data_IF_315503904488
#
_entry.id   IF_315503904488
#
_cell.length_a   1.000
_cell.length_b   1.000
_cell.length_c   1.000
_cell.angle_alpha   90.00
_cell.angle_beta   90.00
_cell.angle_gamma   90.00
#
_symmetry.space_group_name_H-M   'P 1'
#
loop_
_entity.id
_entity.type
_entity.pdbx_description
1 polymer ?
#
# COMPACT_ATOMS: atom_id res chain seq x y z
N UNK A 1 4.31 24.70 55.55
CA UNK A 1 5.18 23.71 55.84
C UNK A 1 4.85 22.39 55.36
N UNK A 2 4.52 21.97 53.95
CA UNK A 2 4.27 21.13 52.87
C UNK A 2 5.07 19.66 52.84
N UNK A 3 3.84 18.56 53.10
CA UNK A 3 4.38 17.67 53.97
C UNK A 3 4.75 16.62 53.32
N UNK A 4 6.29 16.46 52.52
CA UNK A 4 6.88 15.91 52.17
C UNK A 4 6.36 14.45 51.55
N UNK A 5 5.73 13.73 52.44
CA UNK A 5 4.41 12.16 51.95
C UNK A 5 3.12 12.73 51.31
N UNK A 6 2.75 14.02 51.28
CA UNK A 6 1.83 14.11 50.34
C UNK A 6 1.94 14.09 48.70
N UNK A 7 3.62 14.57 48.63
CA UNK A 7 3.68 14.55 46.75
C UNK A 7 4.16 13.44 46.17
N UNK A 8 4.70 12.53 47.50
CA UNK A 8 5.04 11.42 46.95
C UNK A 8 4.06 10.19 46.70
N UNK A 9 2.83 10.32 47.32
CA UNK A 9 1.62 9.37 46.98
C UNK A 9 0.92 9.88 45.90
N UNK A 10 1.06 11.39 45.29
CA UNK A 10 0.17 12.12 44.10
C UNK A 10 1.51 11.38 43.14
N UNK A 11 2.47 11.14 43.04
CA UNK A 11 3.37 10.90 41.82
C UNK A 11 3.52 9.19 41.68
N UNK A 12 3.64 8.28 42.69
CA UNK A 12 3.22 7.40 42.23
C UNK A 12 2.07 6.93 41.64
N UNK A 13 0.55 7.80 42.24
CA UNK A 13 -0.41 7.99 41.15
C UNK A 13 -0.61 8.09 40.02
N UNK A 14 0.40 9.29 39.81
CA UNK A 14 0.44 9.62 38.42
C UNK A 14 1.35 8.48 37.52
N UNK A 15 2.29 7.90 37.81
CA UNK A 15 2.83 6.97 37.22
C UNK A 15 1.98 5.44 37.13
N UNK A 16 0.79 5.37 37.80
CA UNK A 16 0.43 3.97 37.42
C UNK A 16 -0.94 4.87 36.79
N UNK A 17 -1.74 6.14 36.52
CA UNK A 17 -2.20 6.29 35.32
C UNK A 17 -1.61 6.18 34.20
N UNK A 18 -0.14 6.87 33.77
CA UNK A 18 0.76 6.63 32.63
C UNK A 18 0.37 5.03 31.80
N UNK A 19 1.01 4.12 32.78
CA UNK A 19 1.44 2.86 32.94
C UNK A 19 -0.28 2.40 32.25
N UNK A 20 -1.06 2.45 33.17
CA UNK A 20 -2.42 2.30 32.85
C UNK A 20 -2.52 2.77 30.77
N UNK A 21 -2.69 3.79 30.63
CA UNK A 21 -2.69 4.39 29.84
C UNK A 21 -1.87 3.97 28.37
N UNK A 22 -0.69 3.55 28.67
CA UNK A 22 0.30 3.20 27.48
C UNK A 22 -0.29 2.30 27.45
N UNK A 23 -0.28 0.84 28.30
CA UNK A 23 -1.24 -0.64 28.35
C UNK A 23 -2.46 -0.75 27.50
N UNK A 24 -3.25 0.49 27.54
CA UNK A 24 -4.72 0.51 26.49
C UNK A 24 -4.20 0.58 25.19
N UNK A 25 -2.78 1.99 24.97
CA UNK A 25 -2.64 2.08 23.69
C UNK A 25 -1.76 1.18 23.02
N UNK A 26 -1.04 0.33 23.83
CA UNK A 26 -0.97 -0.60 22.98
C UNK A 26 -1.70 -2.16 22.89
N UNK A 27 -2.45 -2.53 23.33
CA UNK A 27 -3.45 -3.37 23.17
C UNK A 27 -4.49 -2.91 22.08
N UNK A 28 -4.43 -1.74 22.07
CA UNK A 28 -5.57 -1.12 20.87
C UNK A 28 -4.91 -1.22 19.51
N UNK A 29 -3.64 -0.58 19.66
CA UNK A 29 -2.66 -1.23 18.08
C UNK A 29 -2.52 -2.86 18.02
N UNK A 30 -2.56 -3.38 19.08
CA UNK A 30 -2.37 -5.38 19.05
C UNK A 30 -3.22 -5.12 18.23
N UNK A 31 -4.57 -5.38 19.30
CA UNK A 31 -6.37 -5.16 18.32
C UNK A 31 -6.62 -5.20 16.80
N UNK A 32 -5.93 -3.99 16.51
CA UNK A 32 -6.04 -3.53 15.28
C UNK A 32 -5.39 -4.09 13.85
N UNK A 33 -3.36 -4.41 14.62
CA UNK A 33 -2.91 -5.41 13.95
C UNK A 33 -3.54 -6.87 13.71
N UNK A 34 -4.20 -7.16 14.45
CA UNK A 34 -4.58 -8.97 14.76
C UNK A 34 -6.05 -9.06 13.51
N UNK A 35 -6.58 -7.61 13.43
CA UNK A 35 -7.92 -7.89 12.49
C UNK A 35 -7.16 -7.09 11.14
N UNK A 36 -6.42 -6.99 11.12
CA UNK A 36 -6.15 -6.05 9.69
C UNK A 36 -5.85 -7.73 8.63
N UNK A 37 -6.63 -7.35 7.66
CA UNK A 37 -5.90 -8.41 6.12
C UNK A 37 -4.58 -7.88 6.08
N UNK A 38 -3.61 -9.05 6.22
CA UNK A 38 -2.42 -8.52 5.93
C UNK A 38 -2.08 -9.45 4.67
N UNK A 39 -0.82 -8.74 3.85
CA UNK A 39 -0.19 -9.53 2.97
C UNK A 39 0.96 -10.46 3.05
N UNK A 40 1.12 -11.51 2.55
CA UNK A 40 2.35 -12.46 3.30
C UNK A 40 3.85 -11.52 3.59
N UNK A 41 4.14 -10.57 2.85
CA UNK A 41 5.50 -9.85 3.20
C UNK A 41 5.34 -8.66 4.17
N UNK A 42 4.21 -8.68 4.65
CA UNK A 42 3.23 -7.69 5.80
C UNK A 42 4.02 -8.44 7.51
N UNK A 43 3.64 -9.75 7.17
CA UNK A 43 3.65 -10.96 8.08
C UNK A 43 4.69 -10.36 9.26
N UNK A 44 6.05 -10.52 8.82
CA UNK A 44 7.44 -10.10 8.97
C UNK A 44 7.53 -8.74 10.14
N UNK A 45 7.06 -7.81 9.89
CA UNK A 45 6.94 -6.74 10.19
C UNK A 45 5.50 -6.92 11.12
N UNK A 46 4.79 -7.16 11.47
CA UNK A 46 3.76 -7.50 12.10
C UNK A 46 4.31 -8.38 13.25
N UNK A 47 4.64 -9.40 12.85
CA UNK A 47 4.91 -10.66 14.03
C UNK A 47 6.25 -10.00 14.79
N UNK A 48 6.82 -9.31 14.51
CA UNK A 48 7.93 -8.43 15.03
C UNK A 48 7.71 -6.94 15.77
N UNK A 49 6.51 -6.79 15.47
CA UNK A 49 5.63 -5.38 15.96
C UNK A 49 4.78 -6.19 17.65
N UNK A 50 4.64 -7.44 17.19
CA UNK A 50 3.37 -8.13 17.86
C UNK A 50 4.61 -8.69 19.17
N UNK A 51 5.01 -9.39 18.65
CA UNK A 51 6.37 -9.68 19.63
C UNK A 51 6.97 -8.75 20.79
N UNK A 52 7.00 -7.72 20.32
CA UNK A 52 7.69 -6.26 20.88
C UNK A 52 6.48 -5.74 21.89
N UNK A 53 5.59 -5.01 21.18
CA UNK A 53 3.95 -5.24 22.30
C UNK A 53 4.23 -5.92 23.40
N UNK A 54 4.14 -7.46 23.11
CA UNK A 54 3.81 -8.36 23.91
C UNK A 54 4.35 -8.04 25.42
N UNK A 55 6.21 -7.79 25.12
CA UNK A 55 7.16 -7.45 25.82
C UNK A 55 6.61 -6.45 26.74
N UNK A 56 6.22 -5.75 26.00
CA UNK A 56 5.90 -3.77 26.13
C UNK A 56 5.03 -4.27 27.69
N UNK A 57 3.47 -5.08 27.24
CA UNK A 57 2.92 -5.14 28.36
C UNK A 57 3.20 -5.89 29.41
N UNK A 58 4.29 -7.17 29.37
CA UNK A 58 4.95 -7.84 30.49
C UNK A 58 5.52 -7.00 31.40
N UNK A 59 6.14 -5.99 30.60
CA UNK A 59 7.12 -4.89 31.28
C UNK A 59 6.01 -4.16 32.43
N UNK A 60 5.13 -3.40 31.74
CA UNK A 60 3.99 -2.43 32.45
C UNK A 60 3.26 -3.14 33.44
N UNK A 61 2.86 -5.02 33.08
CA UNK A 61 2.43 -5.46 33.77
C UNK A 61 2.95 -5.68 35.59
N UNK A 62 4.43 -6.00 35.25
CA UNK A 62 5.20 -5.79 36.77
C UNK A 62 5.19 -4.87 37.37
N UNK A 63 5.60 -3.72 36.62
CA UNK A 63 5.42 -2.61 36.93
C UNK A 63 4.23 -1.90 37.63
N UNK A 64 2.98 -2.27 37.48
CA UNK A 64 1.48 -2.66 37.92
C UNK A 64 1.53 -2.88 38.70
N UNK A 65 1.96 -4.16 39.12
CA UNK A 65 2.12 -4.86 40.18
C UNK A 65 3.21 -4.88 41.98
N UNK A 66 3.95 -4.41 41.01
CA UNK A 66 4.90 -3.90 42.09
C UNK A 66 4.49 -2.46 42.54
N UNK A 67 3.62 -1.33 41.81
CA UNK A 67 3.16 -0.39 42.58
C UNK A 67 2.15 -0.59 43.33
N UNK A 68 1.13 -1.48 43.37
CA UNK A 68 0.30 -2.22 44.23
C UNK A 68 0.45 -2.97 45.37
N UNK A 69 1.79 -3.60 45.52
CA UNK A 69 2.61 -4.15 46.65
C UNK A 69 2.51 -2.62 47.56
N UNK A 70 3.15 -1.45 46.77
CA UNK A 70 3.46 -0.49 47.70
C UNK A 70 2.05 0.10 48.14
N UNK A 71 1.09 0.06 47.39
CA UNK A 71 -0.04 0.98 48.00
C UNK A 71 -0.50 0.32 49.17
N UNK A 72 -0.70 -1.17 49.42
CA UNK A 72 -0.87 -2.44 50.48
C UNK A 72 -0.13 -2.08 51.67
N UNK A 73 1.55 -1.89 51.03
CA UNK A 73 2.24 -1.55 52.59
C UNK A 73 1.98 -0.14 53.54
N UNK A 74 1.01 0.57 52.42
CA UNK A 74 0.82 2.46 53.13
C UNK A 74 -0.04 2.30 54.05
N UNK A 75 -1.10 1.24 53.65
CA UNK A 75 -2.36 1.04 55.02
C UNK A 75 -2.16 1.16 56.22
N UNK A 76 -3.24 2.51 57.05
CA UNK A 76 -2.92 2.83 58.07
C UNK A 76 -2.96 2.00 59.32
N UNK A 77 -3.20 0.68 59.15
CA UNK A 77 -3.29 -0.58 60.31
C UNK A 77 -1.44 -0.86 61.24
N UNK A 78 -0.56 -0.33 60.38
CA UNK A 78 0.63 -0.86 60.57
C UNK A 78 1.78 0.47 61.04
N UNK A 79 1.46 1.15 60.95
CA UNK A 79 1.38 2.37 61.20
C UNK A 79 2.94 2.80 62.39
N UNK A 80 3.03 2.32 63.05
CA UNK A 80 3.99 2.64 64.19
C UNK A 80 5.48 2.55 64.04
N UNK A 81 6.12 1.76 63.64
CA UNK A 81 7.15 1.20 63.92
C UNK A 81 7.78 0.84 63.20
N UNK A 82 7.75 0.55 61.57
CA UNK A 82 8.18 0.17 60.27
C UNK A 82 8.28 1.09 59.44
N UNK A 83 7.97 1.97 59.66
CA UNK A 83 8.13 3.46 59.34
C UNK A 83 9.68 3.49 58.31
N UNK A 84 10.64 3.55 59.63
CA UNK A 84 11.90 3.91 59.17
C UNK A 84 12.60 3.03 58.37
N UNK A 85 12.80 1.51 58.80
CA UNK A 85 12.95 0.21 57.83
C UNK A 85 12.27 -0.15 56.67
N UNK A 86 11.36 -0.22 56.80
CA UNK A 86 10.67 -0.16 55.00
C UNK A 86 11.24 0.82 54.39
N UNK A 87 11.87 2.33 54.73
CA UNK A 87 12.17 3.07 53.71
C UNK A 87 13.71 3.11 53.48
N UNK A 88 14.68 2.41 53.85
CA UNK A 88 15.67 1.49 53.48
C UNK A 88 16.16 0.64 52.15
N UNK A 89 14.67 0.11 51.63
CA UNK A 89 14.18 -1.20 50.77
C UNK A 89 13.28 -0.67 50.27
N UNK A 90 12.63 0.71 49.96
CA UNK A 90 11.59 1.48 49.47
C UNK A 90 11.87 2.12 48.69
N UNK A 91 13.30 2.44 48.26
CA UNK A 91 14.15 3.08 47.07
C UNK A 91 13.77 2.53 45.87
N UNK A 92 13.29 3.68 45.24
CA UNK A 92 11.85 3.12 44.52
C UNK A 92 11.73 1.74 43.34
N UNK A 93 12.91 1.69 43.05
CA UNK A 93 13.59 0.51 42.51
C UNK A 93 14.77 0.51 42.56
N UNK A 94 15.47 -0.85 42.52
CA UNK A 94 17.49 -0.93 42.37
C UNK A 94 17.42 0.09 41.18
N UNK A 95 18.29 1.31 41.28
CA UNK A 95 18.87 2.07 39.99
C UNK A 95 19.20 1.76 38.74
N UNK A 96 19.78 -0.02 38.86
CA UNK A 96 19.83 -0.83 37.77
C UNK A 96 18.49 -1.55 36.93
N UNK A 97 17.70 -1.86 37.93
CA UNK A 97 16.22 -2.46 37.27
C UNK A 97 15.94 -0.97 36.60
N UNK A 98 15.27 -0.08 37.32
CA UNK A 98 14.95 1.44 36.89
C UNK A 98 15.00 1.82 35.29
N UNK A 99 17.06 1.35 35.44
CA UNK A 99 17.61 2.16 34.21
C UNK A 99 17.59 1.27 33.17
N UNK A 100 17.65 -0.20 32.98
CA UNK A 100 17.37 -1.16 32.25
C UNK A 100 16.04 -1.06 31.78
N UNK A 101 15.04 -0.41 32.48
CA UNK A 101 13.48 -0.65 32.45
C UNK A 101 13.57 0.67 31.29
N UNK A 102 14.05 1.29 31.66
CA UNK A 102 13.94 2.93 30.90
C UNK A 102 14.49 2.72 29.64
N UNK A 103 15.59 2.41 29.37
CA UNK A 103 16.44 1.41 28.01
C UNK A 103 15.52 0.68 27.47
N UNK A 104 15.01 -0.13 28.27
CA UNK A 104 13.93 -0.83 27.40
C UNK A 104 12.77 -0.16 26.96
N UNK A 105 12.09 0.92 27.62
CA UNK A 105 10.79 2.01 27.60
C UNK A 105 11.13 2.50 26.21
N UNK A 106 12.38 3.34 26.35
CA UNK A 106 13.07 4.18 25.17
C UNK A 106 13.52 3.93 23.92
N UNK A 107 13.96 2.34 24.02
CA UNK A 107 14.23 1.62 22.81
C UNK A 107 12.67 0.68 22.14
N UNK A 108 11.22 1.19 22.54
CA UNK A 108 10.73 -0.09 21.92
C UNK A 108 9.75 1.07 21.27
N UNK A 109 9.16 2.32 21.75
CA UNK A 109 8.55 3.40 21.12
C UNK A 109 9.28 3.86 19.41
N UNK A 110 10.72 3.97 19.68
CA UNK A 110 11.38 4.48 18.28
C UNK A 110 11.14 3.36 17.52
N UNK A 111 11.71 1.51 18.19
CA UNK A 111 11.29 0.67 16.90
C UNK A 111 9.87 0.42 16.56
N UNK A 112 9.10 0.70 17.22
CA UNK A 112 7.35 0.66 17.04
C UNK A 112 6.99 1.69 15.92
N UNK A 113 7.80 2.59 16.30
CA UNK A 113 7.28 4.15 15.48
C UNK A 113 7.96 3.61 14.00
N UNK A 114 9.40 3.25 13.71
CA UNK A 114 9.74 2.74 12.62
C UNK A 114 9.06 1.85 12.18
N UNK A 115 8.59 0.60 12.65
CA UNK A 115 7.95 -0.11 11.85
C UNK A 115 6.57 0.00 11.79
N UNK A 116 5.81 1.07 12.29
CA UNK A 116 4.41 1.36 11.57
C UNK A 116 4.38 2.47 10.85
N UNK A 117 5.90 3.24 10.48
CA UNK A 117 6.58 3.92 9.14
C UNK A 117 6.48 3.24 8.20
N UNK A 118 6.91 2.01 8.02
CA UNK A 118 7.22 1.14 7.38
C UNK A 118 5.72 0.21 6.48
N UNK A 119 4.84 0.15 7.70
CA UNK A 119 3.40 -0.55 7.00
C UNK A 119 2.92 0.73 6.63
N UNK A 120 2.84 2.19 7.13
CA UNK A 120 2.33 3.38 6.79
C UNK A 120 2.64 3.14 5.18
N UNK A 121 4.02 3.33 4.94
CA UNK A 121 4.37 3.81 3.39
C UNK A 121 3.82 2.66 2.96
N UNK A 122 4.05 1.53 3.22
CA UNK A 122 3.57 0.41 2.25
C UNK A 122 1.71 0.73 1.81
N UNK A 123 0.82 1.40 2.84
CA UNK A 123 -0.07 1.48 3.07
C UNK A 123 -0.49 2.59 2.07
N UNK A 124 0.93 3.29 1.63
CA UNK A 124 0.56 4.81 0.75
C UNK A 124 0.86 3.93 -0.93
N UNK A 125 1.73 3.06 -0.52
CA UNK A 125 2.03 2.79 -1.75
C UNK A 125 1.05 1.98 -2.83
N UNK A 126 0.22 0.86 -1.46
CA UNK A 126 -1.18 0.25 -2.13
C UNK A 126 -2.13 1.61 -2.56
N UNK A 127 -2.34 2.46 -1.85
CA UNK A 127 -3.06 3.67 -2.38
C UNK A 127 -2.76 4.53 -3.63
N UNK A 128 -1.54 4.88 -4.17
CA UNK A 128 -1.14 5.23 -5.07
C UNK A 128 -1.23 4.26 -5.92
N UNK A 129 -0.74 3.09 -5.86
CA UNK A 129 -1.41 2.40 -7.12
C UNK A 129 -2.64 2.06 -7.37
N UNK A 130 -3.73 1.98 -6.42
CA UNK A 130 -5.33 2.00 -6.75
C UNK A 130 -5.34 3.35 -7.59
N UNK A 131 -5.19 4.46 -7.14
CA UNK A 131 -5.23 5.59 -8.11
C UNK A 131 -5.11 5.45 -9.56
N UNK A 132 -3.44 4.94 -9.43
CA UNK A 132 -3.07 4.57 -10.78
C UNK A 132 -4.32 4.07 -11.70
N UNK A 133 -4.69 3.00 -11.24
CA UNK A 133 -5.24 1.82 -11.70
C UNK A 133 -6.28 2.52 -11.95
N UNK A 134 -7.42 3.29 -11.09
CA UNK A 134 -8.89 4.01 -10.93
C UNK A 134 -8.44 5.25 -12.36
N UNK A 135 -7.38 5.50 -12.45
CA UNK A 135 -6.91 7.24 -13.55
C UNK A 135 -6.68 5.94 -14.67
N UNK A 136 -6.15 5.13 -15.12
CA UNK A 136 -6.24 4.42 -16.17
C UNK A 136 -7.64 4.26 -16.47
N UNK A 137 -8.66 3.40 -15.95
CA UNK A 137 -9.70 3.37 -16.44
C UNK A 137 -10.46 4.85 -16.53
N UNK A 138 -10.17 5.68 -15.82
CA UNK A 138 -10.78 6.64 -16.87
C UNK A 138 -10.27 7.22 -18.16
N UNK A 139 -8.92 7.18 -18.31
CA UNK A 139 -8.22 7.32 -19.59
C UNK A 139 -8.95 6.29 -20.56
N UNK A 140 -9.42 5.07 -20.29
CA UNK A 140 -9.45 4.38 -20.74
C UNK A 140 -11.17 4.32 -21.37
N UNK A 141 -11.58 4.89 -20.95
CA UNK A 141 -13.08 5.41 -20.72
C UNK A 141 -13.43 6.77 -21.68
N UNK A 142 -12.32 7.23 -21.80
CA UNK A 142 -12.14 9.07 -22.38
C UNK A 142 -11.95 8.15 -24.13
N UNK A 143 -11.29 7.39 -24.55
CA UNK A 143 -11.77 6.17 -25.69
C UNK A 143 -12.99 6.04 -25.93
N UNK A 144 -13.92 6.02 -24.89
CA UNK A 144 -15.68 5.77 -24.79
C UNK A 144 -16.01 6.97 -25.85
N UNK A 145 -15.60 8.05 -25.57
CA UNK A 145 -16.32 8.88 -26.61
C UNK A 145 -16.90 8.90 -27.94
N UNK A 146 -16.57 7.84 -28.04
CA UNK A 146 -16.55 7.20 -29.47
C UNK A 146 -17.80 6.36 -29.24
N UNK A 147 -18.66 6.84 -30.26
CA UNK A 147 -20.20 6.00 -30.06
C UNK A 147 -20.08 4.64 -30.25
N UNK A 148 -21.39 4.16 -29.58
CA UNK A 148 -21.81 2.68 -29.60
C UNK A 148 -21.82 2.54 -31.36
N UNK A 149 -22.13 3.48 -32.37
CA UNK A 149 -22.63 3.35 -32.70
C UNK A 149 -21.21 3.02 -34.29
N UNK A 150 -20.08 3.93 -34.01
CA UNK A 150 -18.72 3.50 -34.91
C UNK A 150 -17.88 2.59 -34.01
N UNK A 151 -18.56 1.87 -32.92
CA UNK A 151 -17.47 0.91 -32.31
C UNK A 151 -18.19 -0.53 -32.76
N UNK A 152 -19.66 -0.54 -32.93
CA UNK A 152 -20.54 -1.52 -33.87
C UNK A 152 -19.78 -1.72 -35.61
N UNK A 153 -19.69 -0.74 -35.57
CA UNK A 153 -19.42 -0.70 -36.80
C UNK A 153 -18.17 -1.26 -37.33
N UNK A 154 -17.25 -0.31 -36.61
CA UNK A 154 -15.92 -1.24 -36.61
C UNK A 154 -15.24 -2.35 -36.28
N UNK A 155 -16.80 -2.99 -35.17
CA UNK A 155 -16.32 -4.14 -35.00
C UNK A 155 -15.03 -4.76 -34.68
N UNK A 156 -14.37 -3.70 -33.58
CA UNK A 156 -12.80 -3.47 -33.04
C UNK A 156 -13.22 -4.74 -31.71
N UNK A 157 -12.34 -5.34 -31.67
CA UNK A 157 -12.55 -6.34 -30.03
C UNK A 157 -11.85 -5.00 -29.25
N UNK A 158 -12.10 -5.22 -28.29
CA UNK A 158 -12.04 -5.04 -26.71
C UNK A 158 -10.86 -5.94 -26.30
N UNK A 159 -9.46 -4.68 -26.54
CA UNK A 159 -8.08 -5.14 -25.46
C UNK A 159 -8.48 -4.93 -24.21
N UNK A 160 -9.26 -3.72 -23.47
CA UNK A 160 -9.29 -3.78 -22.36
C UNK A 160 -9.56 -4.68 -21.45
N UNK A 161 -10.44 -5.55 -22.14
CA UNK A 161 -10.61 -7.39 -21.29
C UNK A 161 -9.46 -7.92 -20.89
N UNK A 162 -8.50 -8.36 -22.04
CA UNK A 162 -7.30 -8.86 -22.06
C UNK A 162 -6.91 -8.34 -21.11
N UNK A 163 -6.14 -6.60 -20.74
CA UNK A 163 -5.86 -5.94 -20.26
C UNK A 163 -5.96 -6.03 -18.92
N UNK A 164 -7.35 -5.79 -18.75
CA UNK A 164 -8.05 -6.21 -17.00
C UNK A 164 -7.51 -7.37 -16.71
N UNK A 165 -7.29 -8.40 -16.74
CA UNK A 165 -7.57 -9.93 -16.73
C UNK A 165 -5.92 -9.92 -16.36
N UNK A 166 -4.97 -9.35 -17.14
CA UNK A 166 -3.79 -10.00 -16.68
C UNK A 166 -3.42 -8.57 -15.26
N UNK A 167 -3.66 -7.18 -15.89
CA UNK A 167 -3.80 -6.31 -14.03
C UNK A 167 -4.21 -7.28 -12.78
N UNK A 168 -5.63 -8.24 -13.19
CA UNK A 168 -5.80 -8.53 -11.78
C UNK A 168 -5.01 -9.64 -11.07
N UNK A 169 -4.12 -10.06 -12.22
CA UNK A 169 -3.07 -11.26 -11.61
C UNK A 169 -1.97 -11.07 -10.95
N UNK A 170 -1.67 -9.92 -11.62
CA UNK A 170 -0.73 -8.71 -11.11
C UNK A 170 -0.29 -8.53 -9.48
N UNK A 171 0.49 -8.75 -8.54
CA UNK A 171 0.65 -9.10 -7.56
C UNK A 171 1.51 -7.38 -7.50
N UNK A 172 1.33 -6.35 -6.77
CA UNK A 172 1.64 -5.29 -6.30
C UNK A 172 2.64 -4.54 -7.15
N UNK A 173 3.84 -5.34 -6.82
CA UNK A 173 4.97 -4.85 -7.12
C UNK A 173 5.85 -5.57 -8.18
N UNK A 174 5.20 -6.16 -9.00
CA UNK A 174 5.44 -7.11 -10.05
C UNK A 174 5.61 -6.59 -11.02
N UNK A 175 7.10 -6.40 -11.69
CA UNK A 175 7.58 -5.35 -12.93
C UNK A 175 7.76 -4.24 -12.71
N UNK A 176 7.97 -3.64 -11.44
CA UNK A 176 9.13 -2.12 -11.32
C UNK A 176 9.98 -2.07 -11.56
N UNK A 177 10.71 -2.79 -11.01
CA UNK A 177 12.17 -3.15 -11.99
C UNK A 177 12.52 -3.15 -13.15
N UNK A 178 11.28 -3.48 -13.82
CA UNK A 178 11.45 -3.21 -15.52
C UNK A 178 11.22 -2.23 -16.11
N UNK A 179 9.65 -1.28 -15.83
CA UNK A 179 9.49 -0.07 -15.84
C UNK A 179 10.38 1.08 -15.39
N UNK A 180 11.20 0.69 -14.14
CA UNK A 180 11.96 2.14 -13.58
C UNK A 180 13.67 1.72 -14.37
N UNK A 181 13.89 0.40 -15.10
CA UNK A 181 14.84 0.46 -15.45
C UNK A 181 15.28 1.08 -16.63
N UNK A 182 16.67 1.08 -17.20
CA UNK A 182 17.23 2.17 -18.16
C UNK A 182 16.70 1.37 -19.90
N UNK A 183 16.35 0.14 -20.06
CA UNK A 183 15.60 -0.20 -20.78
C UNK A 183 14.43 0.57 -21.33
N UNK A 184 13.41 0.05 -20.93
CA UNK A 184 12.05 0.87 -20.85
C UNK A 184 12.08 2.24 -20.44
N UNK A 185 13.58 2.66 -20.07
CA UNK A 185 12.79 4.28 -20.38
C UNK A 185 13.80 4.65 -21.19
N UNK A 186 14.55 4.00 -22.21
CA UNK A 186 15.47 4.43 -23.16
C UNK A 186 14.21 4.14 -24.45
N UNK A 187 13.45 3.20 -23.95
CA UNK A 187 11.80 3.12 -25.05
C UNK A 187 11.40 3.83 -25.32
N UNK A 188 10.96 3.83 -23.80
CA UNK A 188 9.48 4.98 -23.65
C UNK A 188 9.85 6.78 -24.43
N UNK A 189 10.93 7.20 -23.91
CA UNK A 189 11.72 8.39 -24.66
C UNK A 189 12.01 8.41 -25.69
N UNK A 190 12.49 7.75 -26.41
CA UNK A 190 13.13 7.33 -27.80
C UNK A 190 12.05 7.37 -29.04
N UNK A 191 11.88 8.55 -29.78
CA UNK A 191 11.14 8.06 -30.52
C UNK A 191 11.38 7.00 -31.82
N UNK A 192 10.22 6.27 -32.45
CA UNK A 192 10.50 4.99 -33.20
C UNK A 192 11.48 3.46 -32.45
N UNK A 193 11.45 3.66 -31.16
CA UNK A 193 11.70 2.52 -30.98
C UNK A 193 11.42 1.54 -30.42
N UNK A 194 11.97 0.14 -30.41
CA UNK A 194 11.34 -0.97 -30.35
C UNK A 194 11.94 -1.42 -29.06
N UNK A 195 11.08 -2.83 -28.25
CA UNK A 195 11.42 -3.33 -27.11
C UNK A 195 11.02 -4.41 -27.54
N UNK A 196 11.52 -5.44 -26.90
CA UNK A 196 11.07 -7.01 -26.96
C UNK A 196 11.47 -7.68 -25.75
N UNK A 197 10.79 -8.23 -25.30
CA UNK A 197 10.28 -8.98 -23.68
C UNK A 197 10.68 -10.25 -24.38
N UNK A 198 11.93 -11.03 -24.53
CA UNK A 198 11.67 -12.22 -24.45
C UNK A 198 12.34 -13.23 -23.37
N UNK A 199 11.48 -14.70 -23.01
CA UNK A 199 11.88 -15.20 -21.69
C UNK A 199 10.96 -16.45 -21.82
N UNK A 200 11.68 -17.50 -21.54
CA UNK A 200 10.50 -18.70 -20.84
C UNK A 200 9.06 -18.60 -20.72
N UNK A 201 8.30 -19.91 -21.54
CA UNK A 201 6.86 -19.45 -20.52
C UNK A 201 6.29 -19.47 -19.34
N UNK A 202 5.42 -19.04 -19.02
CA UNK A 202 5.19 -19.17 -17.21
C UNK A 202 6.18 -17.86 -16.81
N UNK A 203 7.16 -17.21 -17.40
CA UNK A 203 7.86 -15.91 -16.86
C UNK A 203 7.10 -14.70 -16.13
N UNK A 204 5.81 -14.57 -16.39
CA UNK A 204 5.21 -13.29 -16.44
C UNK A 204 5.61 -12.01 -17.19
N UNK A 205 5.91 -12.24 -18.14
CA UNK A 205 6.01 -11.72 -19.70
C UNK A 205 4.91 -10.63 -19.97
N UNK A 206 4.00 -11.28 -19.72
CA UNK A 206 2.09 -10.50 -20.58
C UNK A 206 1.47 -9.73 -19.28
N UNK A 207 2.12 -10.13 -17.96
CA UNK A 207 2.14 -9.22 -16.73
C UNK A 207 2.82 -8.09 -16.71
N UNK A 208 4.55 -8.19 -17.72
CA UNK A 208 5.06 -6.81 -17.62
C UNK A 208 4.90 -6.22 -18.49
N UNK A 209 3.97 -7.03 -19.74
CA UNK A 209 3.58 -6.05 -20.76
C UNK A 209 2.29 -5.13 -20.45
N UNK A 210 1.61 -5.54 -19.20
CA UNK A 210 0.68 -4.75 -18.78
C UNK A 210 0.92 -3.86 -17.73
N UNK A 211 2.26 -4.17 -16.99
CA UNK A 211 2.75 -2.98 -16.21
C UNK A 211 2.97 -1.92 -17.53
N UNK A 212 4.06 -1.89 -18.46
CA UNK A 212 4.22 -1.43 -19.33
C UNK A 212 3.87 -0.10 -20.09
N UNK A 213 2.64 -0.79 -20.31
CA UNK A 213 1.09 -0.47 -20.77
C UNK A 213 0.86 1.40 -20.03
N UNK A 214 0.07 0.23 -18.80
CA UNK A 214 0.41 1.15 -17.68
C UNK A 214 1.27 2.25 -17.41
N UNK A 215 2.21 2.13 -17.54
CA UNK A 215 3.96 3.45 -17.33
C UNK A 215 3.92 4.56 -19.04
N UNK A 216 3.09 3.91 -19.46
CA UNK A 216 3.49 4.34 -20.87
C UNK A 216 1.78 5.46 -20.67
N UNK A 217 0.90 5.09 -20.03
CA UNK A 217 0.02 5.89 -19.82
C UNK A 217 0.15 7.60 -19.13
N UNK A 218 0.83 6.85 -18.18
CA UNK A 218 1.34 7.99 -17.19
C UNK A 218 2.43 8.67 -17.66
N UNK A 219 3.05 8.37 -18.41
CA UNK A 219 4.35 9.13 -19.05
C UNK A 219 3.64 10.04 -20.44
N UNK A 220 2.82 10.20 -21.24
CA UNK A 220 2.03 10.33 -22.03
C UNK A 220 0.80 11.54 -21.83
N UNK A 221 0.62 11.51 -20.07
CA UNK A 221 -0.41 12.03 -19.95
C UNK A 221 -0.91 13.60 -20.01
N UNK A 222 0.08 14.49 -20.06
CA UNK A 222 0.93 15.44 -20.56
C UNK A 222 0.61 16.44 -21.55
N UNK A 223 1.04 15.18 -22.88
CA UNK A 223 1.24 15.60 -24.48
C UNK A 223 -0.50 14.89 -25.13
N UNK A 224 -1.30 16.44 -25.36
CA UNK A 224 -2.50 15.69 -25.83
C UNK A 224 -2.36 15.38 -27.55
N UNK A 225 -0.96 15.76 -28.00
CA UNK A 225 -0.28 14.68 -28.96
C UNK A 225 -0.43 13.39 -29.30
N UNK A 226 -0.20 12.78 -28.40
CA UNK A 226 0.46 11.30 -27.93
C UNK A 226 -0.47 10.50 -27.58
N UNK A 227 -1.02 9.30 -28.13
CA UNK A 227 -1.92 8.66 -28.22
C UNK A 227 -1.14 7.11 -27.81
N UNK A 228 -1.72 6.19 -26.94
CA UNK A 228 -1.48 5.15 -26.29
C UNK A 228 -2.28 4.36 -26.93
N UNK A 229 -1.91 2.68 -28.09
CA UNK A 229 -2.78 1.84 -28.59
C UNK A 229 -2.03 0.39 -27.77
N UNK A 230 -2.68 -0.57 -27.64
CA UNK A 230 -2.62 -1.72 -26.81
C UNK A 230 -3.43 -2.93 -27.94
N UNK A 231 -2.81 -4.27 -27.90
CA UNK A 231 -3.74 -5.20 -28.08
C UNK A 231 -3.03 -6.94 -28.03
N UNK A 232 -3.37 -7.63 -27.29
CA UNK A 232 -3.22 -8.75 -26.95
C UNK A 232 -3.55 -10.19 -27.71
N UNK A 233 -2.60 -10.62 -28.19
CA UNK A 233 -2.69 -11.67 -29.61
C UNK A 233 -3.11 -12.85 -28.32
N UNK A 234 -3.75 -13.35 -28.14
CA UNK A 234 -4.44 -14.89 -27.10
C UNK A 234 -4.94 -15.92 -28.21
N UNK A 235 -4.42 -17.23 -27.69
CA UNK A 235 -4.60 -18.21 -28.26
C UNK A 235 -6.00 -19.07 -28.37
N UNK A 236 -7.11 -18.31 -27.54
CA UNK A 236 -8.00 -18.77 -26.52
C UNK A 236 -9.35 -18.25 -27.62
N UNK A 237 -9.04 -17.28 -28.20
CA UNK A 237 -9.85 -16.86 -28.88
C UNK A 237 -8.94 -17.15 -30.82
N UNK A 238 -9.93 -17.40 -31.72
CA UNK A 238 -9.39 -18.02 -33.09
C UNK A 238 -9.66 -16.27 -33.69
N UNK A 239 -10.67 -16.10 -33.62
CA UNK A 239 -10.46 -14.90 -34.44
C UNK A 239 -9.94 -13.34 -33.95
N UNK A 240 -9.15 -13.75 -33.22
CA UNK A 240 -7.58 -12.29 -32.55
C UNK A 240 -6.96 -12.34 -33.05
N UNK A 241 -6.61 -13.93 -33.69
CA UNK A 241 -5.15 -14.19 -34.74
C UNK A 241 -5.12 -13.27 -35.75
N UNK A 242 -5.96 -12.72 -36.82
CA UNK A 242 -5.71 -11.83 -37.89
C UNK A 242 -4.96 -10.15 -37.53
N UNK A 243 -4.59 -10.03 -38.40
CA UNK A 243 -3.77 -8.61 -38.32
C UNK A 243 -4.99 -7.13 -37.96
N UNK A 244 -6.17 -7.98 -38.72
CA UNK A 244 -7.39 -6.89 -38.87
C UNK A 244 -8.03 -6.40 -37.69
N UNK A 245 -8.57 -7.10 -36.61
CA UNK A 245 -8.67 -6.93 -35.43
C UNK A 245 -8.14 -6.10 -34.76
N UNK A 246 -6.77 -6.52 -34.89
CA UNK A 246 -5.90 -5.60 -34.06
C UNK A 246 -5.95 -3.84 -34.90
N UNK A 247 -5.70 -3.89 -35.89
CA UNK A 247 -5.53 -2.47 -36.31
C UNK A 247 -7.02 -2.06 -35.95
N UNK A 248 -8.33 -2.49 -36.08
CA UNK A 248 -9.53 -1.94 -36.28
C UNK A 248 -9.47 -1.76 -34.57
N UNK A 249 -8.91 -2.12 -33.31
CA UNK A 249 -8.73 -2.12 -32.33
C UNK A 249 -7.64 -0.83 -32.04
N UNK A 250 -6.48 -1.37 -32.67
CA UNK A 250 -5.33 -0.01 -32.25
C UNK A 250 -6.21 1.79 -32.80
N UNK A 251 -6.85 1.37 -34.17
CA UNK A 251 -7.63 2.39 -34.62
C UNK A 251 -9.09 3.28 -33.64
N UNK A 252 -9.57 2.44 -33.31
CA UNK A 252 -10.59 2.88 -32.28
C UNK A 252 -10.00 3.40 -30.98
N UNK A 253 -8.70 3.17 -30.58
CA UNK A 253 -8.39 3.52 -29.40
C UNK A 253 -7.67 4.81 -29.58
N UNK A 254 -6.73 4.62 -30.18
CA UNK A 254 -5.99 6.45 -31.13
C UNK A 254 -7.42 7.36 -31.62
N UNK A 255 -8.18 7.13 -32.40
CA UNK A 255 -9.27 7.74 -32.50
C UNK A 255 -10.02 8.82 -31.08
N UNK A 256 -10.28 7.94 -29.95
CA UNK A 256 -11.25 8.48 -28.80
C UNK A 256 -9.74 8.93 -28.16
N UNK A 257 -8.50 8.95 -28.43
CA UNK A 257 -7.42 9.87 -27.47
C UNK A 257 -6.79 11.18 -28.26
N UNK A 258 -6.70 11.41 -29.33
CA UNK A 258 -6.61 12.41 -29.91
C UNK A 258 -7.48 13.62 -30.33
N UNK A 259 -7.33 14.31 -30.02
CA UNK A 259 -8.29 15.26 -30.35
C UNK A 259 -9.01 15.97 -31.44
N UNK A 260 -8.29 15.34 -32.68
CA UNK A 260 -9.49 15.52 -34.35
C UNK A 260 -9.71 13.75 -34.62
N UNK A 261 -9.09 13.09 -33.76
CA UNK A 261 -9.73 11.79 -34.25
C UNK A 261 -10.64 10.99 -34.23
N UNK A 262 -12.03 11.74 -33.33
CA UNK A 262 -13.21 11.73 -33.31
C UNK A 262 -14.06 12.11 -34.30
N UNK A 263 -13.65 13.13 -35.01
CA UNK A 263 -13.96 13.76 -36.04
C UNK A 263 -13.63 12.74 -37.27
N UNK A 264 -12.86 12.76 -37.23
CA UNK A 264 -11.98 11.60 -38.75
C UNK A 264 -13.16 10.59 -38.79
N UNK A 265 -12.75 9.93 -37.06
CA UNK A 265 -13.65 8.36 -37.07
C UNK A 265 -15.28 8.51 -37.36
N UNK A 266 -15.48 10.01 -37.07
CA UNK A 266 -17.36 10.04 -37.28
C UNK A 266 -17.41 10.31 -38.86
N UNK A 267 -16.41 11.10 -39.42
CA UNK A 267 -16.68 11.50 -40.45
C UNK A 267 -16.39 10.31 -41.90
N UNK A 268 -15.53 9.54 -41.53
CA UNK A 268 -15.30 8.35 -42.03
C UNK A 268 -16.07 7.21 -42.03
N UNK A 269 -16.95 7.06 -40.92
CA UNK A 269 -18.03 6.45 -40.77
C UNK A 269 -19.18 7.21 -41.92
N UNK A 270 -19.62 8.36 -41.82
CA UNK A 270 -20.54 8.69 -42.95
C UNK A 270 -20.41 8.74 -43.93
N UNK A 271 -18.88 8.53 -44.52
CA UNK A 271 -18.85 8.04 -45.97
C UNK A 271 -18.74 7.05 -46.21
N UNK A 272 -18.91 5.96 -45.22
CA UNK A 272 -18.99 4.26 -45.31
C UNK A 272 -19.45 3.52 -44.44
N UNK A 273 -20.99 4.30 -44.02
CA UNK A 273 -21.74 3.07 -42.99
C UNK A 273 -22.09 2.38 -43.46
N UNK A 274 -22.29 1.37 -44.92
CA UNK A 274 -22.40 0.32 -45.14
C UNK A 274 -21.45 -0.55 -45.61
N UNK A 275 -20.10 -0.13 -45.55
CA UNK A 275 -19.08 -0.58 -46.03
C UNK A 275 -18.46 -1.38 -44.78
N UNK A 276 -18.41 -2.85 -44.45
CA UNK A 276 -17.45 -3.02 -43.29
C UNK A 276 -15.92 -2.85 -43.62
N UNK A 277 -15.34 -2.28 -42.51
CA UNK A 277 -14.05 -2.03 -42.92
C UNK A 277 -13.34 -3.06 -42.97
N UNK A 278 -12.05 -2.79 -44.14
CA UNK A 278 -11.87 -3.41 -44.96
C UNK A 278 -10.66 -4.70 -43.49
N UNK A 279 -11.41 -6.04 -44.04
CA UNK A 279 -10.57 -7.35 -43.75
C UNK A 279 -9.05 -7.05 -43.75
#
# INVERSE_FOLDING_TARGET
MTDPLSNHDADVDRTTRNLESLRATFWLLQTTLQTRTLLEAERVAVTNIESRLEKCLEIIQELEEESKKFKKATDPGIAGKVKVAGRRLAYPFRKSELQKLHEDIDEIPENVDVSLGVLQLRDQQIIHNSVRDVKMLIEVVRAGVISLEIRSWLRAPDASINHNAMCTKRYLDTGAWFVEGPLFTNWITKPNSFLWLNGFAGRGKSILCATAIQHAFLHTRSDARKGIAFFYFTFDDEPIQDESPMLRAVFLQLSGQVPEGNTDITELHTLHPDTMPPS
#
